data_IF_781690337610
#
_entry.id   IF_781690337610
#
_cell.length_a   1.000
_cell.length_b   1.000
_cell.length_c   1.000
_cell.angle_alpha   90.00
_cell.angle_beta   90.00
_cell.angle_gamma   90.00
#
_symmetry.space_group_name_H-M   'P 1'
#
loop_
_entity.id
_entity.type
_entity.pdbx_description
1 polymer ?
#
# COMPACT_ATOMS: atom_id res chain seq x y z
N UNK A 1 4.40 8.60 11.55
CA UNK A 1 3.80 7.62 10.45
C UNK A 1 4.60 6.95 9.93
N UNK A 2 3.60 5.80 9.69
CA UNK A 2 4.16 4.41 8.97
C UNK A 2 3.88 4.17 7.20
N UNK A 3 4.39 3.02 6.99
CA UNK A 3 4.88 3.37 5.59
C UNK A 3 3.43 1.80 5.27
N UNK A 4 3.01 2.13 3.89
CA UNK A 4 2.39 1.11 3.14
C UNK A 4 3.23 0.24 2.18
N UNK A 5 3.80 -1.23 2.83
CA UNK A 5 4.77 -2.18 2.35
C UNK A 5 3.74 -3.28 0.84
N UNK A 6 4.72 -2.98 -0.04
CA UNK A 6 4.32 -3.62 -1.44
C UNK A 6 5.61 -4.90 -0.96
N UNK A 7 5.25 -6.34 -0.69
CA UNK A 7 6.49 -6.52 -1.20
C UNK A 7 5.67 -7.88 -2.07
N UNK A 8 6.61 -7.84 -4.01
CA UNK A 8 6.08 -8.21 -4.82
C UNK A 8 6.61 -9.84 -5.21
N UNK A 9 6.00 -11.05 -5.47
CA UNK A 9 6.37 -12.06 -5.83
C UNK A 9 6.81 -11.96 -6.94
N UNK A 10 8.89 -11.84 -7.15
CA UNK A 10 8.92 -11.64 -8.92
C UNK A 10 8.75 -12.48 -9.85
N UNK A 11 7.90 -11.59 -10.77
CA UNK A 11 7.04 -12.52 -12.02
C UNK A 11 8.53 -13.40 -13.08
N UNK A 12 9.85 -12.52 -12.61
CA UNK A 12 10.93 -11.70 -13.49
C UNK A 12 11.75 -11.45 -13.15
N UNK A 13 13.09 -10.65 -13.76
CA UNK A 13 13.86 -9.78 -13.79
C UNK A 13 13.25 -8.38 -14.69
N UNK A 14 12.83 -7.59 -13.71
CA UNK A 14 12.33 -6.24 -14.38
C UNK A 14 13.61 -5.93 -15.17
N UNK A 15 12.84 -4.98 -16.18
CA UNK A 15 13.82 -4.17 -17.28
C UNK A 15 13.14 -2.97 -17.62
N UNK A 16 13.81 -2.35 -18.48
CA UNK A 16 13.38 -0.79 -18.98
C UNK A 16 12.72 0.09 -18.20
N UNK A 17 12.67 -0.34 -16.81
CA UNK A 17 12.63 0.85 -15.37
C UNK A 17 12.26 1.84 -15.65
N UNK A 18 10.93 3.16 -15.60
CA UNK A 18 10.94 4.49 -15.87
C UNK A 18 9.86 4.83 -14.61
N UNK A 19 10.42 6.09 -14.08
CA UNK A 19 9.40 6.44 -12.97
C UNK A 19 9.33 8.08 -13.17
N UNK A 20 7.95 8.18 -13.60
CA UNK A 20 7.94 9.82 -13.38
C UNK A 20 6.63 10.49 -12.59
N UNK A 21 6.69 11.72 -12.10
CA UNK A 21 5.49 12.38 -11.32
C UNK A 21 5.19 13.35 -12.42
N UNK A 22 3.79 13.33 -13.40
CA UNK A 22 3.35 14.11 -13.89
C UNK A 22 2.90 15.10 -13.33
N UNK A 23 3.31 16.54 -13.39
CA UNK A 23 2.69 17.84 -12.98
C UNK A 23 1.69 18.51 -12.96
N UNK A 24 0.99 17.95 -14.25
CA UNK A 24 -0.15 18.50 -14.73
C UNK A 24 -1.67 17.63 -14.16
N UNK A 25 -1.08 15.87 -13.82
CA UNK A 25 -2.61 15.42 -13.53
C UNK A 25 -1.84 14.81 -12.10
N UNK A 26 -1.09 15.25 -11.28
CA UNK A 26 -0.10 14.92 -10.17
C UNK A 26 -0.29 13.52 -9.92
N UNK A 27 -0.07 12.53 -10.91
CA UNK A 27 -0.15 11.27 -11.45
C UNK A 27 1.24 10.46 -10.70
N UNK A 28 1.66 9.45 -9.88
CA UNK A 28 3.08 9.19 -10.48
C UNK A 28 2.88 8.19 -10.53
N UNK A 29 3.48 8.01 -12.04
CA UNK A 29 3.57 6.70 -13.04
C UNK A 29 4.76 5.78 -12.69
N UNK A 30 4.80 4.38 -12.93
CA UNK A 30 6.28 3.52 -12.87
C UNK A 30 5.63 2.73 -13.82
N UNK A 31 6.70 2.72 -14.71
CA UNK A 31 6.91 1.40 -15.84
C UNK A 31 7.66 0.41 -15.97
N UNK A 32 7.69 -0.88 -16.05
CA UNK A 32 8.81 -1.93 -16.17
C UNK A 32 8.40 -2.73 -17.01
N UNK A 33 9.57 -3.53 -17.64
CA UNK A 33 8.67 -4.89 -18.24
C UNK A 33 9.33 -5.80 -17.44
N UNK A 34 8.63 -7.33 -17.98
CA UNK A 34 9.49 -8.13 -17.50
C UNK A 34 9.03 -9.65 -18.90
N UNK A 35 9.99 -9.51 -19.15
CA UNK A 35 10.08 -10.72 -20.82
C UNK A 35 9.83 -9.48 -21.72
N UNK A 36 8.54 -9.58 -22.83
CA UNK A 36 7.89 -9.00 -23.25
C UNK A 36 6.96 -7.70 -22.87
N UNK A 37 6.68 -8.23 -21.32
CA UNK A 37 5.02 -7.80 -21.16
C UNK A 37 5.57 -5.86 -20.51
N UNK A 38 4.64 -5.45 -20.55
CA UNK A 38 4.68 -4.00 -19.80
C UNK A 38 3.54 -4.02 -18.56
N UNK A 39 4.52 -4.21 -17.62
CA UNK A 39 3.69 -3.54 -16.62
C UNK A 39 3.78 -2.24 -15.85
N UNK A 40 2.75 -1.81 -14.94
CA UNK A 40 2.70 -0.23 -14.65
C UNK A 40 2.20 -0.14 -13.27
N UNK A 41 2.30 0.58 -12.71
CA UNK A 41 2.01 1.27 -11.49
C UNK A 41 1.74 2.74 -11.69
N UNK A 42 0.65 3.18 -11.12
CA UNK A 42 0.22 4.40 -10.94
C UNK A 42 -0.61 4.74 -9.23
N UNK A 43 -0.06 5.98 -8.89
CA UNK A 43 -0.53 6.25 -7.60
C UNK A 43 -0.63 8.21 -7.61
N UNK A 44 -1.45 8.60 -6.95
CA UNK A 44 -2.32 9.93 -6.75
C UNK A 44 -3.09 9.53 -5.23
N UNK A 45 -2.82 10.87 -4.81
CA UNK A 45 -4.32 11.24 -3.56
C UNK A 45 -5.48 12.53 -4.13
N UNK A 46 -6.43 11.71 -4.33
CA UNK A 46 -7.45 11.83 -4.65
C UNK A 46 -8.19 13.05 -3.23
N UNK A 47 -8.14 14.44 -3.48
CA UNK A 47 -9.35 15.53 -2.96
C UNK A 47 -10.28 15.69 -2.87
N UNK A 48 -11.01 14.86 -3.97
CA UNK A 48 -12.50 14.90 -3.68
C UNK A 48 -12.99 13.68 -3.15
N UNK A 49 -12.34 12.59 -3.55
CA UNK A 49 -12.67 11.25 -2.35
C UNK A 49 -11.66 10.82 -1.17
N UNK A 50 -10.61 12.10 -1.17
CA UNK A 50 -9.91 11.81 0.43
C UNK A 50 -9.50 10.29 0.52
N UNK A 51 -9.11 9.73 -0.65
CA UNK A 51 -8.22 8.23 -0.79
C UNK A 51 -6.96 8.68 -1.09
N UNK A 52 -5.49 7.85 -0.75
CA UNK A 52 -4.85 7.63 -1.80
C UNK A 52 -4.70 6.20 -2.20
N UNK A 53 -4.77 6.23 -3.78
CA UNK A 53 -4.86 5.38 -4.63
C UNK A 53 -3.70 4.74 -5.35
N UNK A 54 -3.60 3.32 -5.26
CA UNK A 54 -2.60 2.62 -5.80
C UNK A 54 -2.97 1.95 -6.82
N UNK A 55 -2.60 1.82 -8.36
CA UNK A 55 -3.54 0.96 -9.70
C UNK A 55 -1.67 0.28 -9.67
N UNK A 56 -2.22 -1.20 -10.11
CA UNK A 56 -1.20 -2.25 -10.63
C UNK A 56 -1.74 -2.88 -11.42
N UNK A 57 -1.15 -2.62 -12.88
CA UNK A 57 -1.99 -3.25 -13.83
C UNK A 57 -0.87 -4.12 -14.96
N UNK A 58 -1.50 -5.78 -15.37
CA UNK A 58 -0.19 -6.03 -16.25
C UNK A 58 -1.16 -6.68 -17.36
N UNK A 59 -0.63 -7.27 -18.50
CA UNK A 59 -1.50 -7.62 -19.91
C UNK A 59 -1.85 -8.98 -19.32
N UNK A 60 -1.02 -9.53 -18.58
CA UNK A 60 -1.40 -11.14 -18.02
C UNK A 60 -2.07 -11.20 -17.19
N UNK A 61 -3.23 -12.17 -17.14
CA UNK A 61 -3.67 -12.50 -16.25
C UNK A 61 -3.13 -13.63 -14.87
N UNK A 62 -2.99 -12.88 -13.99
CA UNK A 62 -2.65 -13.78 -12.92
C UNK A 62 -0.96 -13.17 -12.79
N UNK A 63 -0.58 -12.40 -12.94
CA UNK A 63 0.60 -11.76 -12.98
C UNK A 63 1.15 -10.90 -12.23
N UNK A 64 0.29 -10.44 -11.51
CA UNK A 64 0.49 -9.75 -10.02
C UNK A 64 0.30 -10.33 -9.21
N UNK A 65 0.96 -11.14 -8.57
CA UNK A 65 1.23 -11.09 -6.89
C UNK A 65 2.18 -10.92 -6.05
N UNK A 66 1.79 -10.07 -4.64
CA UNK A 66 1.81 -9.00 -3.55
C UNK A 66 1.46 -9.46 -2.47
N UNK A 67 2.30 -9.43 -1.53
CA UNK A 67 1.65 -8.91 -0.34
C UNK A 67 1.87 -7.60 0.24
N UNK A 68 0.51 -7.11 1.02
CA UNK A 68 0.62 -5.89 1.20
C UNK A 68 0.58 -5.44 3.17
N UNK A 69 1.04 -4.47 3.82
CA UNK A 69 1.00 -4.68 4.82
C UNK A 69 1.32 -3.26 5.32
N UNK A 70 0.84 -2.74 6.71
CA UNK A 70 1.78 -1.55 7.11
C UNK A 70 2.75 -1.87 7.93
N UNK A 71 3.81 -0.96 7.69
CA UNK A 71 5.22 -1.58 7.97
C UNK A 71 5.59 0.19 9.24
N UNK A 72 6.83 -0.47 9.60
CA UNK A 72 7.31 0.84 10.36
C UNK A 72 6.53 1.98 11.63
N UNK A 73 5.40 1.10 12.20
CA UNK A 73 4.30 2.04 13.37
C UNK A 73 5.48 2.21 14.49
N UNK A 74 5.52 2.67 15.06
CA UNK A 74 6.04 3.87 15.95
C UNK A 74 5.20 4.14 17.38
N UNK A 75 3.95 3.78 16.84
CA UNK A 75 3.01 4.18 17.94
C UNK A 75 2.28 3.01 18.65
N UNK A 76 1.67 3.21 19.58
CA UNK A 76 0.70 1.92 19.84
C UNK A 76 -0.15 1.56 19.32
N UNK A 77 -0.74 0.55 18.55
CA UNK A 77 -1.36 0.50 17.86
C UNK A 77 -1.22 -1.77 17.20
N UNK A 78 -2.41 -1.94 16.39
CA UNK A 78 -2.45 -3.01 15.63
C UNK A 78 -3.07 -3.05 14.42
N UNK A 79 -2.16 -3.83 13.42
CA UNK A 79 -3.04 -4.59 12.53
C UNK A 79 -3.65 -5.10 12.10
N UNK A 80 -5.10 -4.97 11.47
CA UNK A 80 -6.51 -6.87 11.96
C UNK A 80 -6.61 -6.68 10.09
N UNK A 81 -7.41 -7.79 10.07
CA UNK A 81 -8.02 -7.71 8.81
C UNK A 81 -9.55 -7.57 9.05
N UNK A 82 -10.38 -6.69 8.12
CA UNK A 82 -11.56 -6.86 8.21
C UNK A 82 -12.71 -6.74 7.39
N UNK A 83 -12.94 -8.19 7.04
CA UNK A 83 -13.66 -9.00 5.71
C UNK A 83 -12.02 -9.37 5.57
N UNK A 84 -12.18 -9.78 3.87
CA UNK A 84 -10.98 -10.96 3.18
C UNK A 84 -10.29 -9.73 2.47
N UNK A 85 -10.55 -8.12 2.18
CA UNK A 85 -10.01 -7.90 1.17
C UNK A 85 -9.91 -5.94 1.99
N UNK A 86 -9.84 -5.69 3.20
CA UNK A 86 -9.02 -4.97 4.14
C UNK A 86 -8.37 -5.36 5.39
N UNK A 87 -6.96 -4.44 4.89
CA UNK A 87 -6.29 -3.84 6.50
C UNK A 87 -6.68 -2.87 7.00
N UNK A 88 -6.74 -2.70 8.38
CA UNK A 88 -6.86 -1.49 9.17
C UNK A 88 -6.02 -1.75 10.10
N UNK A 89 -5.12 -0.70 10.51
CA UNK A 89 -3.98 -0.13 11.57
C UNK A 89 -4.98 1.27 12.39
N UNK A 90 -5.32 0.40 13.94
CA UNK A 90 -5.67 0.98 15.05
C UNK A 90 -4.44 1.46 15.69
N UNK A 91 -4.83 2.71 16.29
CA UNK A 91 -3.24 3.02 17.11
C UNK A 91 -3.52 4.74 18.17
N UNK A 92 -2.92 4.74 18.89
CA UNK A 92 -2.68 6.23 19.64
C UNK A 92 -1.70 6.66 19.12
N UNK A 93 -1.27 8.26 18.95
CA UNK A 93 -0.29 8.56 19.18
C UNK A 93 -0.69 9.51 20.45
N UNK A 94 0.46 9.07 21.56
CA UNK A 94 0.06 10.04 22.38
C UNK A 94 1.24 11.19 22.68
N UNK A 95 0.95 11.98 23.08
CA UNK A 95 2.13 12.91 23.44
C UNK A 95 2.41 12.79 25.06
N UNK A 96 3.74 12.94 24.98
CA UNK A 96 4.78 12.69 26.18
C UNK A 96 5.63 14.01 26.66
N UNK A 97 5.52 14.90 26.00
CA UNK A 97 6.22 15.76 25.84
C UNK A 97 5.84 17.16 26.79
N UNK A 98 4.41 17.52 27.15
CA UNK A 98 3.79 18.78 27.63
C UNK A 98 2.43 17.53 28.68
N UNK A 99 2.67 16.42 28.17
CA UNK A 99 1.11 15.86 28.92
C UNK A 99 2.05 14.40 30.03
N UNK A 100 0.75 13.69 30.26
CA UNK A 100 0.95 12.60 31.17
C UNK A 100 0.98 11.12 30.51
N UNK A 101 1.24 11.36 29.32
CA UNK A 101 1.61 9.92 28.30
C UNK A 101 0.19 9.73 27.91
N UNK A 102 -0.73 9.98 28.11
CA UNK A 102 -1.78 8.61 27.83
C UNK A 102 -2.78 9.98 27.41
N UNK A 103 -2.85 11.15 27.11
CA UNK A 103 -3.12 12.17 26.15
C UNK A 103 -3.09 12.12 24.93
N UNK A 104 -3.62 12.44 23.64
CA UNK A 104 -3.50 12.02 22.43
C UNK A 104 -4.36 11.81 21.59
N UNK A 105 -4.07 11.52 20.33
CA UNK A 105 -4.98 11.67 19.39
C UNK A 105 -4.90 9.78 18.50
N UNK A 106 -6.17 9.34 18.49
CA UNK A 106 -6.50 7.72 18.17
C UNK A 106 -6.23 7.94 16.35
N UNK A 107 -5.89 7.09 15.61
CA UNK A 107 -5.25 6.93 14.57
C UNK A 107 -6.06 5.55 13.97
N UNK A 108 -6.87 5.83 12.59
CA UNK A 108 -7.22 4.52 12.10
C UNK A 108 -6.90 4.80 10.17
N UNK A 109 -6.27 3.62 10.19
CA UNK A 109 -5.84 3.96 8.46
C UNK A 109 -6.80 2.71 7.92
N UNK A 110 -7.17 2.37 6.84
CA UNK A 110 -7.73 1.45 6.56
C UNK A 110 -6.72 1.09 4.83
N UNK A 111 -6.63 0.06 4.71
CA UNK A 111 -6.13 -0.30 2.76
C UNK A 111 -7.27 -1.62 2.49
N UNK A 112 -7.74 -0.97 1.18
CA UNK A 112 -9.05 -1.97 0.73
C UNK A 112 -7.94 -2.29 -0.19
N UNK A 113 -8.01 -3.38 -0.98
CA UNK A 113 -7.73 -4.25 -1.93
C UNK A 113 -8.76 -4.50 -2.80
N UNK A 114 -8.75 -3.77 -4.15
CA UNK A 114 -9.85 -4.39 -5.32
C UNK A 114 -9.12 -4.92 -6.25
N UNK A 115 -9.57 -6.25 -6.74
CA UNK A 115 -8.83 -6.96 -7.15
C UNK A 115 -9.70 -7.20 -8.67
N UNK A 116 -9.17 -7.49 -10.15
CA UNK A 116 -9.82 -7.93 -11.18
C UNK A 116 -9.09 -9.36 -11.60
N UNK A 117 -10.13 -10.47 -11.45
CA UNK A 117 -9.52 -11.30 -11.26
C UNK A 117 -8.49 -11.89 -10.58
N UNK A 118 -8.13 -13.08 -10.25
CA UNK A 118 -7.52 -13.30 -8.89
C UNK A 118 -8.03 -13.71 -7.55
N UNK A 119 -7.65 -13.27 -6.45
CA UNK A 119 -8.39 -13.72 -5.33
C UNK A 119 -7.07 -13.27 -3.82
N UNK A 120 -7.97 -12.61 -2.63
CA UNK A 120 -7.20 -12.21 -1.45
C UNK A 120 -6.51 -13.78 -0.43
N UNK A 121 -5.36 -13.81 -0.22
CA UNK A 121 -4.93 -14.47 1.19
C UNK A 121 -4.70 -13.50 2.01
N UNK A 122 -5.40 -14.37 3.37
CA UNK A 122 -4.58 -13.63 4.74
C UNK A 122 -3.25 -14.26 4.54
N UNK A 123 -2.27 -13.44 5.31
CA UNK A 123 -0.77 -13.88 5.63
C UNK A 123 -0.54 -13.45 6.59
N UNK A 124 0.02 -14.07 7.62
CA UNK A 124 0.72 -13.48 9.05
C UNK A 124 2.07 -13.06 8.43
N UNK A 125 2.65 -11.73 7.78
CA UNK A 125 3.80 -11.27 7.53
C UNK A 125 4.27 -10.77 8.81
N UNK A 126 5.62 -11.71 9.10
CA UNK A 126 6.38 -10.50 10.17
C UNK A 126 7.45 -9.15 9.60
N UNK A 127 6.78 -8.14 9.78
CA UNK A 127 7.48 -7.40 9.91
C UNK A 127 8.78 -7.37 10.44
N UNK A 128 10.00 -6.92 9.69
CA UNK A 128 11.36 -7.01 10.21
C UNK A 128 11.98 -5.52 11.09
#
# INVERSE_FOLDING_TARGET
MFDLLLEFEEPGRETAYRRALDLETGILGIEYRVGPHLFTRESFCSNPDQVLVLHLASPIAGQISFAATFDGIKIPGAVNSLGDDTLIFRGNAFEGLHSNGNQGVSIECYLRLLHQGGRFRRERIRCR
#
